data_IF_784152130801
#
_entry.id   IF_784152130801
#
_cell.length_a   1.000
_cell.length_b   1.000
_cell.length_c   1.000
_cell.angle_alpha   90.00
_cell.angle_beta   90.00
_cell.angle_gamma   90.00
#
_symmetry.space_group_name_H-M   'P 1'
#
loop_
_entity.id
_entity.type
_entity.pdbx_description
1 polymer ?
#
# COMPACT_ATOMS: atom_id res chain seq x y z
N UNK A 1 10.98 50.37 -3.40
CA UNK A 1 10.62 49.42 -2.38
C UNK A 1 8.85 48.99 -2.28
N UNK A 2 8.10 50.03 -2.96
CA UNK A 2 6.66 49.79 -3.50
C UNK A 2 6.79 48.52 -4.75
N UNK A 3 7.42 48.45 -5.57
CA UNK A 3 7.24 47.17 -6.52
C UNK A 3 7.53 45.74 -6.23
N UNK A 4 8.50 46.18 -5.05
CA UNK A 4 9.33 44.92 -4.88
C UNK A 4 8.45 44.35 -3.47
N UNK A 5 8.16 45.32 -2.70
CA UNK A 5 6.33 44.88 -1.69
C UNK A 5 5.79 44.14 -2.48
N UNK A 6 4.90 44.88 -3.79
CA UNK A 6 4.17 44.02 -4.36
C UNK A 6 4.53 42.63 -5.11
N UNK A 7 5.27 42.48 -5.53
CA UNK A 7 6.61 41.08 -6.54
C UNK A 7 6.01 40.19 -5.28
N UNK A 8 6.43 40.99 -3.87
CA UNK A 8 6.50 39.48 -2.28
C UNK A 8 4.98 39.50 -2.35
N UNK A 9 4.51 39.74 -2.53
CA UNK A 9 2.92 40.16 -1.99
C UNK A 9 1.99 39.08 -2.92
N UNK A 10 2.37 38.95 -4.20
CA UNK A 10 2.00 37.96 -5.44
C UNK A 10 2.60 36.96 -5.21
N UNK A 11 4.07 36.52 -4.97
CA UNK A 11 4.46 35.43 -4.69
C UNK A 11 3.77 34.52 -3.69
N UNK A 12 4.00 35.47 -2.31
CA UNK A 12 2.79 34.50 -1.22
C UNK A 12 1.28 34.51 -1.95
N UNK A 13 0.75 35.37 -2.26
CA UNK A 13 -0.40 34.54 -2.74
C UNK A 13 -0.62 33.63 -3.37
N UNK A 14 0.34 33.35 -4.54
CA UNK A 14 0.72 31.95 -5.43
C UNK A 14 0.81 30.68 -4.44
N UNK A 15 1.61 30.85 -3.43
CA UNK A 15 2.15 29.55 -2.93
C UNK A 15 0.91 29.88 -2.09
N UNK A 16 -0.02 30.45 -1.32
CA UNK A 16 -0.98 29.60 -0.61
C UNK A 16 -2.00 29.16 -1.50
N UNK A 17 -2.20 29.04 -3.43
CA UNK A 17 -3.09 28.27 -3.70
C UNK A 17 -2.80 27.27 -4.61
N UNK A 18 -1.72 27.09 -4.18
CA UNK A 18 -1.29 25.30 -4.63
C UNK A 18 -1.46 24.54 -3.06
N UNK A 19 -1.80 25.01 -2.08
CA UNK A 19 -1.87 24.45 -0.22
C UNK A 19 -3.37 24.43 -0.72
N UNK A 20 -4.38 23.94 -1.31
CA UNK A 20 -5.43 23.70 -1.19
C UNK A 20 -5.24 22.25 -1.47
N UNK A 21 -5.63 21.19 -1.12
CA UNK A 21 -5.99 19.86 -1.16
C UNK A 21 -7.11 19.34 -2.42
N UNK A 22 -6.92 18.90 -3.32
CA UNK A 22 -8.59 18.90 -4.39
C UNK A 22 -9.29 17.75 -4.06
N UNK A 23 -10.16 17.86 -2.91
CA UNK A 23 -10.90 17.72 -2.52
C UNK A 23 -12.40 16.80 -3.21
N UNK A 24 -11.85 15.29 -3.61
CA UNK A 24 -13.36 14.95 -4.30
C UNK A 24 -14.19 14.89 -3.21
N UNK A 25 -15.58 15.82 -3.32
CA UNK A 25 -16.67 15.71 -2.17
C UNK A 25 -17.38 14.37 -2.19
N UNK A 26 -17.35 13.85 -1.57
CA UNK A 26 -17.82 12.63 -0.57
C UNK A 26 -18.55 13.41 0.52
N UNK A 27 -19.86 13.70 1.03
CA UNK A 27 -20.01 14.01 2.00
C UNK A 27 -20.75 13.25 2.86
N UNK A 28 -20.15 12.22 3.73
CA UNK A 28 -20.77 11.59 5.21
C UNK A 28 -20.39 12.43 5.95
N UNK A 29 -21.08 12.92 7.00
CA UNK A 29 -20.90 13.87 7.99
C UNK A 29 -21.24 12.51 9.62
N UNK A 30 -19.75 11.75 9.92
CA UNK A 30 -20.06 11.37 11.35
C UNK A 30 -19.96 12.33 12.10
N UNK A 31 -20.60 12.13 13.06
CA UNK A 31 -20.57 12.34 14.53
C UNK A 31 -19.60 11.60 15.40
N UNK A 32 -19.08 11.87 16.45
CA UNK A 32 -18.34 11.03 17.45
C UNK A 32 -17.46 11.81 18.27
N UNK A 33 -17.87 11.88 19.36
CA UNK A 33 -16.99 12.78 20.45
C UNK A 33 -16.14 12.08 20.70
N UNK A 34 -14.58 12.07 20.42
CA UNK A 34 -13.48 12.02 21.54
C UNK A 34 -12.22 12.86 21.39
N UNK A 35 -11.63 14.08 21.89
CA UNK A 35 -10.72 14.74 21.85
C UNK A 35 -9.04 14.06 22.28
N UNK A 36 -8.25 13.89 21.49
CA UNK A 36 -6.86 13.82 21.54
C UNK A 36 -6.18 14.06 20.46
N UNK A 37 -5.25 15.07 19.91
CA UNK A 37 -4.37 15.49 19.23
C UNK A 37 -3.61 13.94 19.11
N UNK A 38 -3.40 13.06 18.14
CA UNK A 38 -1.72 13.41 17.25
C UNK A 38 -2.53 13.64 15.56
N UNK A 39 -2.69 14.26 14.67
CA UNK A 39 -2.90 14.30 13.63
C UNK A 39 -1.85 14.28 12.27
N UNK A 40 -0.95 12.80 12.85
CA UNK A 40 0.09 13.02 12.20
C UNK A 40 0.52 11.69 11.41
N UNK A 41 -0.39 10.46 11.44
CA UNK A 41 0.08 8.86 10.67
C UNK A 41 -1.24 8.81 9.90
N UNK A 42 -1.25 9.50 8.73
CA UNK A 42 -2.15 8.52 7.89
C UNK A 42 -1.95 7.26 7.22
N UNK A 43 -2.20 6.48 8.52
CA UNK A 43 -1.97 4.68 8.47
C UNK A 43 -2.96 4.57 7.28
N UNK A 44 -2.90 4.22 6.38
CA UNK A 44 -3.33 3.11 5.47
C UNK A 44 -3.84 1.60 6.19
N UNK A 45 -4.78 2.46 7.17
CA UNK A 45 -5.37 1.10 8.00
C UNK A 45 -6.38 0.52 6.42
N UNK A 46 -5.59 -0.69 6.04
CA UNK A 46 -6.13 -1.45 5.18
C UNK A 46 -7.88 -1.97 5.86
N UNK A 47 -8.61 -1.49 6.55
CA UNK A 47 -9.55 -1.88 6.87
C UNK A 47 -9.94 -2.79 6.03
N UNK A 48 -9.26 -4.28 6.34
CA UNK A 48 -9.71 -5.95 5.97
C UNK A 48 -10.67 -6.31 6.94
N UNK A 49 -12.30 -6.01 6.74
CA UNK A 49 -13.32 -6.44 7.43
C UNK A 49 -13.57 -7.47 5.98
N UNK A 50 -13.59 -8.35 6.04
CA UNK A 50 -13.81 -9.96 5.50
C UNK A 50 -13.20 -9.88 3.96
N UNK A 51 -11.65 -9.61 3.77
CA UNK A 51 -11.20 -10.55 2.55
C UNK A 51 -10.21 -11.51 2.89
N UNK A 52 -11.08 -13.15 2.94
CA UNK A 52 -10.59 -14.03 3.05
C UNK A 52 -9.02 -13.91 1.93
N UNK A 53 -8.30 -14.17 2.90
CA UNK A 53 -6.80 -14.01 2.34
C UNK A 53 -6.38 -14.85 2.75
N UNK A 54 -5.71 -15.63 2.02
CA UNK A 54 -4.99 -16.85 1.63
C UNK A 54 -3.40 -16.80 2.60
N UNK A 55 -3.32 -17.84 3.75
CA UNK A 55 -1.99 -17.66 4.79
C UNK A 55 -1.08 -17.67 3.51
N UNK A 56 0.03 -17.10 4.39
CA UNK A 56 1.38 -17.48 3.54
C UNK A 56 1.71 -18.95 3.43
N UNK A 57 1.39 -19.67 3.70
CA UNK A 57 1.57 -21.62 3.77
C UNK A 57 0.52 -21.52 2.43
N UNK A 58 -0.35 -21.37 2.62
CA UNK A 58 -1.38 -21.08 1.47
C UNK A 58 -0.60 -21.24 0.04
N UNK A 59 -0.08 -19.43 -0.01
CA UNK A 59 0.41 -19.63 -1.05
C UNK A 59 1.53 -19.87 -1.45
N UNK A 60 2.68 -20.52 -0.81
CA UNK A 60 3.85 -21.31 -1.46
C UNK A 60 3.45 -22.52 -1.53
N UNK A 61 2.66 -23.19 -1.04
CA UNK A 61 1.61 -24.44 -1.36
C UNK A 61 0.76 -24.44 -2.74
N UNK A 62 -0.09 -23.49 -3.42
CA UNK A 62 -0.34 -22.96 -4.54
C UNK A 62 0.90 -23.04 -5.62
N UNK A 63 1.92 -21.76 -5.13
CA UNK A 63 2.93 -21.67 -6.51
C UNK A 63 3.77 -23.09 -6.34
N UNK A 64 3.87 -23.92 -5.35
CA UNK A 64 4.73 -24.97 -5.68
C UNK A 64 4.03 -25.75 -6.26
N UNK A 65 2.62 -26.02 -6.30
CA UNK A 65 1.46 -26.68 -7.25
C UNK A 65 1.43 -26.41 -8.72
N UNK A 66 1.65 -25.01 -8.79
CA UNK A 66 2.23 -24.28 -10.46
C UNK A 66 3.13 -24.76 -10.90
N UNK A 67 4.58 -24.40 -10.26
CA UNK A 67 5.47 -25.01 -10.32
C UNK A 67 5.69 -26.35 -10.72
N UNK A 68 5.07 -27.33 -9.87
CA UNK A 68 4.98 -28.40 -10.63
C UNK A 68 4.31 -28.96 -11.60
N UNK A 69 3.47 -28.01 -12.39
CA UNK A 69 2.94 -28.44 -13.56
C UNK A 69 4.15 -28.21 -14.61
N UNK A 70 5.36 -27.20 -14.67
CA UNK A 70 6.24 -27.52 -15.17
C UNK A 70 6.11 -26.89 -16.94
N UNK A 71 7.10 -27.44 -17.97
CA UNK A 71 6.67 -26.97 -18.70
C UNK A 71 5.35 -26.93 -19.69
N UNK A 72 5.19 -28.07 -19.52
CA UNK A 72 3.35 -28.82 -19.42
C UNK A 72 2.34 -27.67 -19.77
N UNK A 73 2.42 -26.50 -19.00
CA UNK A 73 1.33 -25.32 -18.62
C UNK A 73 2.46 -24.03 -18.87
N UNK A 74 3.75 -23.61 -18.61
CA UNK A 74 4.96 -22.91 -18.74
C UNK A 74 5.89 -22.46 -19.10
N UNK A 75 6.04 -21.74 -19.79
CA UNK A 75 7.09 -21.14 -20.38
C UNK A 75 8.50 -21.05 -19.08
N UNK A 76 9.83 -21.42 -19.83
CA UNK A 76 11.11 -21.51 -18.72
C UNK A 76 10.98 -19.79 -18.04
N UNK A 77 10.50 -18.83 -18.77
CA UNK A 77 10.97 -17.64 -18.05
C UNK A 77 9.68 -17.32 -16.65
N UNK A 78 8.67 -18.03 -17.11
CA UNK A 78 7.68 -18.10 -16.34
C UNK A 78 7.88 -18.74 -14.84
N UNK A 79 7.93 -19.82 -15.31
CA UNK A 79 8.45 -20.93 -13.97
C UNK A 79 9.24 -20.42 -13.15
N UNK A 80 10.52 -19.80 -14.14
CA UNK A 80 11.61 -18.77 -12.63
C UNK A 80 11.06 -17.76 -12.16
N UNK A 81 9.93 -17.18 -12.69
CA UNK A 81 9.27 -15.81 -11.87
C UNK A 81 8.49 -16.72 -11.12
N UNK A 82 7.82 -18.05 -11.23
CA UNK A 82 7.12 -18.67 -9.88
C UNK A 82 8.13 -18.67 -8.87
N UNK A 83 9.34 -19.09 -9.60
CA UNK A 83 10.62 -19.57 -8.47
C UNK A 83 10.74 -18.71 -7.53
N UNK A 84 11.14 -17.44 -8.57
CA UNK A 84 11.20 -16.37 -7.41
C UNK A 84 10.15 -15.69 -6.74
N UNK A 85 9.07 -16.02 -6.93
CA UNK A 85 8.19 -15.56 -5.88
C UNK A 85 7.96 -16.67 -4.83
N UNK A 86 8.08 -17.59 -5.11
CA UNK A 86 7.99 -18.99 -3.68
C UNK A 86 9.31 -18.44 -2.72
N UNK A 87 10.54 -18.15 -3.45
CA UNK A 87 11.21 -17.99 -2.37
C UNK A 87 11.26 -16.05 -1.65
N UNK A 88 10.71 -15.39 -2.31
CA UNK A 88 9.99 -14.26 -1.09
C UNK A 88 9.04 -14.57 -0.55
N UNK A 89 7.97 -15.79 -0.76
CA UNK A 89 6.94 -15.85 0.13
C UNK A 89 7.37 -17.15 1.37
N UNK A 90 8.84 -17.60 1.11
CA UNK A 90 9.28 -18.60 1.94
C UNK A 90 10.15 -17.37 3.04
N UNK A 91 10.91 -16.66 2.23
CA UNK A 91 11.10 -15.65 3.47
C UNK A 91 10.66 -14.79 3.83
N UNK A 92 9.56 -14.06 3.49
CA UNK A 92 8.12 -13.58 4.68
C UNK A 92 7.77 -14.54 5.75
N UNK A 93 7.55 -16.00 5.34
CA UNK A 93 7.28 -17.38 6.25
C UNK A 93 8.22 -17.37 7.32
N UNK A 94 9.48 -16.85 6.95
CA UNK A 94 10.33 -17.16 7.99
C UNK A 94 10.79 -15.49 9.14
N UNK A 95 10.37 -14.69 8.47
CA UNK A 95 10.36 -13.24 8.78
C UNK A 95 9.72 -13.36 10.04
N UNK A 96 7.97 -14.06 9.85
CA UNK A 96 6.62 -14.17 10.31
C UNK A 96 7.07 -14.98 11.78
N UNK A 97 8.49 -15.82 11.74
CA UNK A 97 8.67 -16.86 13.14
C UNK A 97 7.56 -18.38 12.55
N UNK A 98 7.35 -18.20 11.32
CA UNK A 98 6.65 -19.56 10.83
C UNK A 98 7.19 -20.97 11.25
N UNK A 99 7.30 -21.78 12.08
CA UNK A 99 7.66 -23.07 11.74
C UNK A 99 7.30 -24.07 11.00
N UNK A 100 7.90 -24.76 9.78
CA UNK A 100 7.16 -25.94 8.96
C UNK A 100 6.91 -27.30 10.34
N UNK A 101 5.84 -26.93 10.30
CA UNK A 101 5.04 -28.60 11.28
C UNK A 101 5.21 -29.84 10.23
#
# INVERSE_FOLDING_TARGET
MKTLAYRLTLVVAYVMLLAMPVRSAEKDAFDGNEMGVEKEKSECLLVSKNCATDSIQERIERVTNEIKRGTDVYTPDELKRLEMQLNDYEKQFLIIGGTRG
#
